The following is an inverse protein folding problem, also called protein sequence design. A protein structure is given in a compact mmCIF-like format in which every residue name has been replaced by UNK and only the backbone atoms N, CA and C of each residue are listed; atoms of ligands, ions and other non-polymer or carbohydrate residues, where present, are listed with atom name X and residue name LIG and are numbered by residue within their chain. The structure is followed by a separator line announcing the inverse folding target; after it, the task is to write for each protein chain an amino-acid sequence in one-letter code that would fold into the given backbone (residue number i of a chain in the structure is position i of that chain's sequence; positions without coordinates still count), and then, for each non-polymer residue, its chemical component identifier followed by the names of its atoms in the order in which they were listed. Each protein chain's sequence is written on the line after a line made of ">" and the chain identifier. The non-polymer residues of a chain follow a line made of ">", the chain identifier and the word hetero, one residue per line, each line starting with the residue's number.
data_IF_509695291366
#
_entry.id   IF_509695291366
#
_cell.length_a   1.000
_cell.length_b   1.000
_cell.length_c   1.000
_cell.angle_alpha   90.00
_cell.angle_beta   90.00
_cell.angle_gamma   90.00
#
_symmetry.space_group_name_H-M   'P 1'
#
loop_
_entity.id
_entity.type
_entity.pdbx_description
1 polymer ?
#
# COMPACT_ATOMS: atom_id res chain seq x y z
N UNK A 1 -2.60 -17.11 49.20
CA UNK A 1 -0.78 -17.45 48.51
C UNK A 1 -0.69 -18.35 47.52
N UNK A 2 -0.41 -18.16 46.57
CA UNK A 2 0.10 -19.32 45.47
C UNK A 2 -1.08 -19.97 44.96
N UNK A 3 -1.04 -20.07 43.74
CA UNK A 3 -0.37 -19.94 42.79
C UNK A 3 -1.03 -19.68 41.22
N UNK A 4 -0.60 -18.48 40.27
CA UNK A 4 -1.07 -18.33 38.73
C UNK A 4 -0.56 -19.21 38.13
N UNK A 5 -0.77 -19.87 37.50
CA UNK A 5 0.05 -20.19 36.25
C UNK A 5 -1.09 -21.32 34.94
N UNK A 6 -1.73 -20.13 34.59
CA UNK A 6 -2.85 -21.35 33.64
C UNK A 6 -2.85 -20.52 32.46
N UNK A 7 -2.59 -19.11 32.45
CA UNK A 7 -2.49 -17.75 31.12
C UNK A 7 -1.73 -17.66 30.31
N UNK A 8 -0.53 -18.35 30.22
CA UNK A 8 0.77 -18.34 29.37
C UNK A 8 1.07 -19.18 28.40
N UNK A 9 0.06 -20.21 27.91
CA UNK A 9 0.40 -21.04 27.11
C UNK A 9 -1.01 -21.24 26.43
N UNK A 10 -1.60 -19.83 26.15
CA UNK A 10 -2.93 -19.63 25.31
C UNK A 10 -2.73 -18.70 24.14
N UNK A 11 -1.16 -17.77 24.32
CA UNK A 11 -0.80 -16.17 23.30
C UNK A 11 0.95 -16.35 23.08
N UNK A 12 1.43 -17.72 22.75
CA UNK A 12 2.37 -18.00 21.78
C UNK A 12 2.04 -18.39 20.89
N UNK A 13 1.19 -19.30 20.54
CA UNK A 13 0.58 -19.69 19.70
C UNK A 13 -0.55 -19.01 18.40
N UNK A 14 -0.26 -17.88 18.24
CA UNK A 14 -0.95 -17.17 17.38
C UNK A 14 0.24 -15.78 16.82
N UNK A 15 1.30 -15.96 16.97
CA UNK A 15 2.38 -14.99 16.50
C UNK A 15 4.02 -15.38 15.91
N UNK A 16 3.57 -17.06 15.15
CA UNK A 16 4.73 -17.53 14.74
C UNK A 16 3.65 -18.14 13.65
N UNK A 17 3.83 -17.53 12.19
CA UNK A 17 3.17 -17.86 10.95
C UNK A 17 3.89 -17.07 10.01
N UNK A 18 4.57 -16.92 10.14
CA UNK A 18 5.79 -15.54 9.32
C UNK A 18 6.76 -17.06 9.29
N UNK A 19 6.47 -18.13 8.14
CA UNK A 19 7.72 -18.78 7.90
C UNK A 19 6.78 -19.53 6.82
N UNK A 20 7.11 -19.70 5.94
CA UNK A 20 7.21 -20.54 4.42
C UNK A 20 7.78 -19.51 3.11
N UNK A 21 8.93 -18.88 3.41
CA UNK A 21 9.67 -19.09 1.83
C UNK A 21 10.47 -19.92 1.75
N UNK A 22 10.36 -21.11 1.53
CA UNK A 22 11.21 -22.09 0.83
C UNK A 22 10.48 -23.47 0.72
N UNK A 23 9.80 -23.30 -0.45
CA UNK A 23 9.40 -24.31 -1.39
C UNK A 23 9.40 -24.36 -2.46
N UNK A 24 10.14 -24.59 -3.41
CA UNK A 24 10.01 -24.36 -4.87
C UNK A 24 9.15 -25.05 -5.23
N UNK A 25 7.97 -25.01 -6.36
CA UNK A 25 7.13 -25.60 -7.14
C UNK A 25 5.62 -25.53 -7.11
N UNK A 26 5.44 -24.56 -8.08
CA UNK A 26 3.90 -24.55 -8.41
C UNK A 26 2.82 -23.25 -7.62
N UNK A 27 3.27 -21.78 -7.86
CA UNK A 27 2.22 -20.76 -8.25
C UNK A 27 1.45 -21.03 -9.10
N UNK A 28 0.31 -21.91 -8.60
CA UNK A 28 -0.56 -22.46 -9.52
C UNK A 28 -1.50 -21.50 -9.52
N UNK A 29 -1.63 -21.06 -11.06
CA UNK A 29 -2.53 -20.00 -11.76
C UNK A 29 -4.25 -20.01 -10.84
N UNK A 30 -4.30 -20.75 -10.25
CA UNK A 30 -5.44 -20.54 -9.31
C UNK A 30 -5.17 -19.51 -7.93
N UNK A 31 -4.00 -19.64 -7.48
CA UNK A 31 -3.60 -18.14 -6.50
C UNK A 31 -3.44 -16.54 -7.02
N UNK A 32 -3.37 -16.58 -8.75
CA UNK A 32 -2.92 -15.68 -9.71
C UNK A 32 -4.69 -15.01 -9.50
N UNK A 33 -5.55 -15.97 -10.20
CA UNK A 33 -6.89 -14.92 -10.29
C UNK A 33 -7.62 -14.80 -8.75
N UNK A 34 -7.04 -15.38 -8.67
CA UNK A 34 -8.00 -14.78 -6.69
C UNK A 34 -7.25 -13.50 -5.94
N UNK A 35 -5.75 -12.93 -6.28
CA UNK A 35 -5.39 -12.18 -6.07
C UNK A 35 -5.97 -11.04 -6.99
N UNK A 36 -6.23 -11.31 -8.01
CA UNK A 36 -6.89 -10.68 -9.28
C UNK A 36 -8.60 -10.41 -9.15
N UNK A 37 -9.09 -11.01 -8.46
CA UNK A 37 -10.76 -10.80 -8.01
C UNK A 37 -10.61 -10.15 -6.64
N UNK A 38 -9.70 -10.02 -5.44
CA UNK A 38 -9.44 -9.51 -4.58
C UNK A 38 -8.83 -7.78 -4.71
N UNK A 39 -8.42 -7.69 -5.60
CA UNK A 39 -8.46 -5.89 -6.26
C UNK A 39 -9.93 -5.02 -5.88
N UNK A 40 -10.40 -5.18 -6.73
CA UNK A 40 -11.60 -4.58 -7.18
C UNK A 40 -12.45 -4.39 -6.14
N UNK A 41 -12.38 -5.13 -4.63
CA UNK A 41 -12.74 -5.06 -3.73
C UNK A 41 -12.23 -4.33 -2.64
N UNK A 42 -10.98 -4.48 -2.96
CA UNK A 42 -10.23 -3.26 -2.17
C UNK A 42 -10.45 -1.97 -2.39
N UNK A 43 -10.68 -1.95 -3.90
CA UNK A 43 -10.76 -0.48 -4.72
C UNK A 43 -11.95 0.43 -4.25
N UNK A 44 -13.27 -0.55 -3.78
CA UNK A 44 -14.46 -0.38 -3.25
C UNK A 44 -13.81 0.13 -1.99
N UNK A 45 -13.02 -0.69 -1.37
CA UNK A 45 -13.08 -0.30 -0.02
C UNK A 45 -11.94 1.32 0.18
N UNK A 46 -11.22 1.71 -0.44
CA UNK A 46 -10.25 2.86 -0.26
C UNK A 46 -11.47 3.87 -0.87
N UNK A 47 -12.29 3.71 -2.09
CA UNK A 47 -13.27 4.49 -2.17
C UNK A 47 -14.15 5.10 -1.46
N UNK A 48 -14.89 4.21 -0.70
CA UNK A 48 -15.85 4.54 0.51
C UNK A 48 -14.87 4.55 1.53
N UNK A 49 -14.01 4.58 2.13
CA UNK A 49 -13.08 5.00 2.93
C UNK A 49 -12.83 6.78 2.93
N UNK A 50 -12.32 6.98 0.94
CA UNK A 50 -12.35 8.20 0.66
C UNK A 50 -13.42 9.24 0.74
N UNK A 51 -14.41 8.84 0.44
CA UNK A 51 -15.46 9.27 0.80
C UNK A 51 -16.14 9.68 1.88
N UNK A 52 -15.97 9.03 2.80
CA UNK A 52 -15.60 8.60 4.28
C UNK A 52 -14.77 9.98 4.73
N UNK A 53 -13.71 9.88 4.49
CA UNK A 53 -13.00 10.81 5.09
C UNK A 53 -13.15 12.66 4.28
N UNK A 54 -13.38 12.84 3.00
CA UNK A 54 -13.77 13.70 2.45
C UNK A 54 -15.20 14.49 3.07
N UNK A 55 -16.17 13.73 3.72
CA UNK A 55 -17.26 14.08 4.25
C UNK A 55 -16.90 14.54 5.81
N UNK A 56 -16.04 13.92 6.24
CA UNK A 56 -15.51 14.45 7.61
C UNK A 56 -14.86 15.39 7.66
N UNK A 57 -13.99 15.39 6.67
CA UNK A 57 -13.29 17.03 6.44
C UNK A 57 -13.94 18.27 5.90
N UNK A 58 -15.23 17.97 5.27
CA UNK A 58 -15.83 18.80 4.69
C UNK A 58 -16.87 19.62 6.03
N UNK A 59 -17.34 18.75 6.88
CA UNK A 59 -18.17 19.08 8.04
C UNK A 59 -16.79 19.75 8.91
N UNK A 60 -15.72 19.48 9.45
CA UNK A 60 -14.44 20.01 10.13
C UNK A 60 -14.38 21.57 9.34
N UNK A 61 -14.17 21.77 7.85
CA UNK A 61 -14.16 23.00 7.75
C UNK A 61 -15.35 23.66 7.59
N UNK A 62 -16.51 23.40 7.52
CA UNK A 62 -17.51 23.97 7.81
C UNK A 62 -17.68 24.71 9.04
N UNK A 63 -17.28 24.07 10.04
CA UNK A 63 -17.39 24.29 11.49
C UNK A 63 -16.21 25.22 11.61
N UNK A 64 -14.59 25.17 10.80
CA UNK A 64 -14.18 26.21 11.08
C UNK A 64 -14.23 27.64 10.20
N UNK A 65 -15.04 27.51 9.18
CA UNK A 65 -15.70 28.72 8.79
C UNK A 65 -16.89 29.18 9.85
N UNK A 66 -17.51 28.60 10.40
CA UNK A 66 -18.48 29.03 11.43
C UNK A 66 -17.82 30.09 12.33
N UNK A 67 -16.13 29.19 12.67
CA UNK A 67 -15.69 29.86 13.73
C UNK A 67 -15.34 31.23 13.70
N UNK A 68 -15.24 31.63 12.51
CA UNK A 68 -14.45 33.13 12.17
C UNK A 68 -15.48 34.17 12.08
N UNK A 69 -16.84 33.86 12.21
CA UNK A 69 -17.55 34.82 12.12
C UNK A 69 -18.15 34.66 13.75
N UNK A 70 -18.45 33.77 14.29
CA UNK A 70 -18.98 33.60 15.45
C UNK A 70 -18.17 34.18 16.69
N UNK A 71 -18.89 34.83 18.04
CA UNK A 71 -18.29 35.82 18.96
C UNK A 71 -18.51 34.89 20.27
N UNK A 72 -17.94 35.00 21.62
CA UNK A 72 -18.65 34.61 22.88
C UNK A 72 -19.10 33.27 23.04
N UNK A 73 -20.40 32.89 23.08
CA UNK A 73 -20.89 31.40 24.26
C UNK A 73 -20.75 30.67 22.70
N UNK A 74 -21.18 31.67 21.58
CA UNK A 74 -21.05 30.61 19.93
C UNK A 74 -19.95 30.36 19.66
N UNK A 75 -19.11 31.07 19.79
CA UNK A 75 -17.15 30.84 19.90
C UNK A 75 -16.98 29.60 20.41
N UNK A 76 -17.28 29.81 21.42
CA UNK A 76 -17.13 28.54 22.56
C UNK A 76 -17.53 27.35 22.12
N UNK A 77 -18.67 27.18 21.86
CA UNK A 77 -19.59 26.04 21.29
C UNK A 77 -18.88 25.35 20.21
N UNK A 78 -18.73 26.37 18.89
CA UNK A 78 -18.14 25.52 17.88
C UNK A 78 -16.39 25.40 18.11
N UNK A 79 -15.78 25.80 18.77
CA UNK A 79 -14.48 25.46 19.19
C UNK A 79 -14.62 23.94 19.44
N UNK A 80 -15.31 23.64 20.49
CA UNK A 80 -15.94 22.34 21.17
C UNK A 80 -16.26 21.15 20.13
N UNK A 81 -17.04 22.01 19.13
CA UNK A 81 -17.46 20.89 18.22
C UNK A 81 -16.28 20.34 16.96
N UNK A 82 -15.76 21.80 17.06
CA UNK A 82 -14.53 21.15 15.98
C UNK A 82 -13.28 20.71 16.25
N UNK A 83 -13.07 20.64 17.77
CA UNK A 83 -12.38 18.75 18.38
C UNK A 83 -12.79 17.54 18.29
N UNK A 84 -14.23 17.65 18.45
CA UNK A 84 -14.83 16.60 17.75
C UNK A 84 -14.78 16.22 16.49
N UNK A 85 -15.16 17.11 16.01
CA UNK A 85 -14.85 16.84 14.03
C UNK A 85 -13.99 16.57 13.61
N UNK A 86 -12.64 17.41 14.39
CA UNK A 86 -10.97 16.91 14.04
C UNK A 86 -10.76 15.83 14.42
N UNK A 87 -11.20 14.96 16.03
CA UNK A 87 -11.10 14.01 16.10
C UNK A 87 -11.61 12.70 14.92
N UNK A 88 -13.09 12.90 14.77
CA UNK A 88 -13.65 12.15 13.67
C UNK A 88 -13.10 11.82 12.48
N UNK A 89 -12.42 13.53 12.07
CA UNK A 89 -11.88 13.35 10.70
C UNK A 89 -10.65 12.61 10.56
N UNK A 90 -9.71 12.99 11.64
CA UNK A 90 -8.46 11.50 11.89
C UNK A 90 -9.13 10.42 11.59
N UNK A 91 -9.91 9.77 12.50
CA UNK A 91 -10.50 8.73 12.51
C UNK A 91 -10.30 7.85 10.78
N UNK A 92 -11.18 8.66 10.26
CA UNK A 92 -11.26 8.55 8.53
C UNK A 92 -10.44 8.28 8.04
N UNK A 93 -9.50 9.39 8.38
CA UNK A 93 -7.76 9.57 7.61
C UNK A 93 -7.15 8.33 8.07
N UNK A 94 -7.29 7.44 9.11
CA UNK A 94 -6.33 6.43 9.49
C UNK A 94 -6.91 5.29 8.78
N UNK A 95 -8.51 5.44 8.67
CA UNK A 95 -9.01 4.33 7.69
C UNK A 95 -8.86 4.22 6.30
N UNK A 96 -8.37 5.61 5.54
CA UNK A 96 -8.24 5.70 3.98
C UNK A 96 -6.95 5.15 3.96
N UNK A 97 -6.00 5.61 5.21
CA UNK A 97 -4.63 5.33 4.94
C UNK A 97 -4.22 3.20 5.12
N UNK A 98 -5.24 2.94 5.84
CA UNK A 98 -5.12 1.56 6.07
C UNK A 98 -5.41 0.40 4.53
N UNK A 99 -6.75 1.24 4.33
CA UNK A 99 -7.38 1.21 3.12
C UNK A 99 -6.06 0.98 1.79
N UNK A 100 -5.60 2.04 1.97
CA UNK A 100 -5.02 2.14 0.70
C UNK A 100 -3.62 1.49 0.83
N UNK A 101 -3.08 1.47 1.85
CA UNK A 101 -2.03 0.62 2.15
C UNK A 101 -2.34 -1.06 1.70
N UNK A 102 -3.63 -1.27 2.32
CA UNK A 102 -3.86 -3.02 2.36
C UNK A 102 -4.05 -2.78 0.78
N UNK A 103 -4.62 -2.24 -0.33
CA UNK A 103 -5.18 -2.15 -1.97
C UNK A 103 -3.74 -2.42 -2.46
N UNK A 104 -2.15 -1.42 -1.74
CA UNK A 104 -0.96 -0.99 -2.65
C UNK A 104 -0.42 -2.76 -2.25
N UNK A 105 -0.25 -2.97 -1.20
CA UNK A 105 -0.03 -4.14 -0.46
C UNK A 105 -0.29 -5.54 -1.34
N UNK A 106 -1.41 -5.60 -1.82
CA UNK A 106 -1.96 -6.30 -2.58
C UNK A 106 -1.52 -6.43 -4.05
N UNK A 107 -2.15 -4.86 -4.28
CA UNK A 107 -1.52 -4.95 -6.40
C UNK A 107 0.07 -5.36 -5.78
N UNK A 108 0.96 -5.50 -4.74
CA UNK A 108 2.53 -5.28 -5.05
C UNK A 108 2.51 -7.34 -5.03
N UNK A 109 1.49 -8.22 -4.07
CA UNK A 109 1.40 -9.63 -4.74
C UNK A 109 1.55 -9.58 -5.75
N UNK A 110 0.18 -9.04 -6.79
CA UNK A 110 -0.09 -9.72 -7.73
C UNK A 110 0.89 -9.70 -8.61
N UNK A 111 1.76 -8.32 -8.18
CA UNK A 111 2.98 -7.69 -9.27
C UNK A 111 3.96 -8.67 -9.16
N UNK A 112 4.37 -9.26 -7.96
CA UNK A 112 5.03 -10.23 -7.57
C UNK A 112 4.92 -11.52 -8.12
N UNK A 113 3.59 -12.10 -8.16
CA UNK A 113 3.08 -13.23 -8.86
C UNK A 113 2.94 -13.56 -10.64
N UNK A 114 2.71 -12.29 -11.05
CA UNK A 114 2.61 -11.82 -12.18
C UNK A 114 4.01 -11.36 -12.93
N UNK A 115 5.19 -11.14 -13.07
CA UNK A 115 6.71 -11.01 -12.87
C UNK A 115 7.18 -12.27 -12.83
N UNK A 116 6.84 -13.45 -11.48
CA UNK A 116 7.59 -14.79 -11.87
C UNK A 116 6.92 -15.45 -12.68
N UNK A 117 5.56 -15.38 -12.70
CA UNK A 117 4.55 -16.15 -13.86
C UNK A 117 5.58 -15.78 -15.12
N UNK A 118 5.47 -15.39 -15.63
CA UNK A 118 5.78 -14.41 -16.87
C UNK A 118 7.17 -14.54 -17.17
N UNK A 119 8.01 -14.72 -16.12
CA UNK A 119 9.78 -15.25 -16.38
C UNK A 119 9.83 -16.64 -16.43
N UNK A 120 8.73 -17.65 -15.86
CA UNK A 120 8.93 -18.54 -15.87
C UNK A 120 7.99 -19.44 -16.91
N UNK A 121 7.72 -18.68 -18.01
CA UNK A 121 7.34 -19.12 -19.00
C UNK A 121 8.64 -19.35 -20.10
N UNK A 122 9.39 -18.27 -19.87
CA UNK A 122 10.99 -18.60 -20.69
C UNK A 122 11.50 -19.71 -20.71
N UNK A 123 11.43 -20.58 -19.71
CA UNK A 123 11.81 -22.01 -19.65
C UNK A 123 10.87 -22.97 -19.32
N UNK A 124 9.78 -22.79 -19.12
CA UNK A 124 8.59 -23.53 -19.40
C UNK A 124 8.64 -24.96 -20.61
N UNK A 125 7.82 -26.36 -20.32
CA UNK A 125 8.03 -27.05 -21.54
C UNK A 125 6.82 -26.67 -22.23
N UNK A 126 6.48 -26.88 -23.45
CA UNK A 126 5.93 -26.89 -24.73
C UNK A 126 6.17 -25.68 -25.79
N UNK A 127 5.28 -25.15 -26.79
CA UNK A 127 5.25 -24.46 -27.65
C UNK A 127 5.61 -22.84 -27.38
N UNK A 128 6.84 -22.35 -28.22
CA UNK A 128 6.94 -21.51 -27.60
C UNK A 128 6.16 -20.10 -27.66
N UNK A 129 5.17 -20.14 -28.76
CA UNK A 129 4.24 -18.84 -29.15
C UNK A 129 3.09 -19.26 -28.15
N UNK A 130 2.81 -19.93 -27.41
CA UNK A 130 1.78 -20.39 -26.38
C UNK A 130 2.44 -19.90 -25.23
N UNK A 131 3.77 -20.33 -24.95
CA UNK A 131 4.41 -19.22 -23.67
C UNK A 131 4.51 -18.71 -23.90
N UNK A 132 4.91 -17.37 -25.10
CA UNK A 132 4.99 -15.70 -25.12
C UNK A 132 3.90 -15.07 -25.01
N UNK A 133 2.55 -15.30 -25.23
CA UNK A 133 1.37 -15.18 -25.16
C UNK A 133 0.67 -15.23 -23.87
N UNK A 134 1.40 -16.23 -22.61
CA UNK A 134 1.21 -16.86 -21.37
C UNK A 134 1.99 -15.50 -20.53
N UNK A 135 2.93 -15.29 -21.04
CA UNK A 135 4.08 -14.32 -20.84
C UNK A 135 3.33 -12.90 -20.76
N UNK A 136 3.03 -12.39 -21.82
CA UNK A 136 2.30 -11.22 -22.37
C UNK A 136 0.92 -11.06 -20.99
N UNK A 137 0.29 -11.87 -20.99
CA UNK A 137 -0.67 -11.86 -20.21
C UNK A 137 -0.79 -11.41 -18.90
N UNK A 138 0.40 -11.99 -18.31
CA UNK A 138 1.25 -11.82 -16.78
C UNK A 138 1.76 -10.46 -16.93
N UNK A 139 2.50 -10.10 -18.09
CA UNK A 139 3.17 -8.84 -18.12
C UNK A 139 1.89 -7.57 -18.01
N UNK A 140 0.49 -8.10 -18.95
CA UNK A 140 -0.17 -6.74 -18.30
C UNK A 140 -0.84 -6.87 -17.40
N UNK A 141 -0.84 -8.05 -16.73
CA UNK A 141 -1.55 -7.80 -15.23
C UNK A 141 0.27 -7.18 -14.29
N UNK A 142 0.71 -7.41 -14.37
CA UNK A 142 1.68 -7.05 -13.95
C UNK A 142 1.41 -5.77 -13.80
N UNK A 143 1.84 -5.22 -14.75
CA UNK A 143 1.52 -3.31 -15.53
C UNK A 143 0.30 -2.81 -14.56
N UNK A 144 -0.78 -3.56 -14.97
CA UNK A 144 -2.35 -3.04 -14.54
C UNK A 144 -2.09 -3.37 -13.05
N UNK A 145 -1.14 -3.73 -11.78
CA UNK A 145 -1.36 -4.14 -10.65
C UNK A 145 -0.75 -2.64 -10.05
N UNK A 146 0.04 -2.05 -11.30
CA UNK A 146 1.03 -0.97 -10.60
C UNK A 146 0.26 0.33 -9.47
N UNK A 147 -1.13 0.26 -9.93
CA UNK A 147 -1.84 1.19 -9.40
C UNK A 147 -1.38 2.74 -8.83
N UNK A 148 -2.13 3.30 -7.69
CA UNK A 148 -1.87 4.72 -7.48
C UNK A 148 -1.15 4.77 -5.76
N UNK A 149 0.52 4.86 -5.37
CA UNK A 149 0.77 5.03 -4.73
C UNK A 149 -0.03 5.32 -3.41
N UNK A 150 -0.13 4.72 -2.02
CA UNK A 150 -0.52 5.53 -0.89
C UNK A 150 0.06 6.63 -0.82
N UNK A 151 -0.72 7.62 -0.15
CA UNK A 151 0.21 9.25 0.15
C UNK A 151 0.28 8.91 1.38
N UNK A 152 0.95 9.94 2.03
CA UNK A 152 1.85 9.96 3.17
C UNK A 152 1.08 9.98 4.38
N UNK A 153 1.04 9.91 4.90
CA UNK A 153 -0.01 10.17 6.27
C UNK A 153 0.34 11.58 6.67
N UNK A 154 -0.65 12.60 7.11
CA UNK A 154 -0.68 13.85 7.45
C UNK A 154 -0.77 14.17 8.87
N UNK A 155 0.37 14.87 9.31
CA UNK A 155 0.18 15.29 10.68
C UNK A 155 -1.26 15.88 11.20
N UNK A 156 -1.85 15.36 12.43
CA UNK A 156 -3.05 15.76 12.94
C UNK A 156 -2.94 17.78 13.28
N UNK A 157 -3.32 18.31 13.01
CA UNK A 157 -3.69 19.86 14.20
C UNK A 157 -4.16 19.49 15.48
N UNK A 158 -2.93 19.93 16.66
CA UNK A 158 -3.46 19.76 17.91
C UNK A 158 -4.29 20.93 18.73
N UNK A 159 -4.53 21.93 17.17
CA UNK A 159 -5.19 23.28 17.50
C UNK A 159 -6.14 23.02 18.28
N UNK A 160 -6.34 23.59 19.48
CA UNK A 160 -7.87 23.56 20.22
C UNK A 160 -7.96 22.65 20.65
N UNK A 161 -6.82 21.60 20.99
CA UNK A 161 -6.90 20.94 21.94
C UNK A 161 -6.08 20.90 23.20
N UNK A 162 -6.88 20.99 24.46
CA UNK A 162 -6.16 21.11 25.62
C UNK A 162 -5.89 19.94 26.67
N UNK A 163 -6.08 18.76 26.46
CA UNK A 163 -5.76 18.25 27.03
C UNK A 163 -4.15 17.48 26.80
N UNK A 164 -3.40 17.93 27.54
CA UNK A 164 -1.79 17.04 27.31
C UNK A 164 -2.14 15.57 26.81
N UNK A 165 -2.59 14.62 27.36
CA UNK A 165 -3.04 13.13 27.36
C UNK A 165 -3.19 13.45 25.94
N UNK A 166 -4.38 13.87 25.05
CA UNK A 166 -4.54 13.31 24.21
C UNK A 166 -4.09 14.14 23.41
N UNK A 167 -3.49 14.97 23.40
CA UNK A 167 -2.14 15.78 22.38
C UNK A 167 -0.96 14.61 21.97
N UNK A 168 -1.03 14.20 23.71
CA UNK A 168 0.38 12.87 22.99
C UNK A 168 0.02 11.58 22.81
N UNK A 169 -1.47 11.20 22.99
CA UNK A 169 -1.89 10.06 22.41
C UNK A 169 -2.20 10.09 20.38
N UNK A 170 -2.65 11.32 20.26
CA UNK A 170 -2.37 11.52 18.86
C UNK A 170 -1.33 11.75 18.00
N UNK A 171 -0.12 12.52 18.66
CA UNK A 171 1.02 12.06 18.16
C UNK A 171 1.62 11.08 18.19
N UNK A 172 1.39 10.46 19.35
CA UNK A 172 2.03 8.73 19.18
C UNK A 172 1.46 7.80 18.22
N UNK A 173 0.53 8.31 17.52
CA UNK A 173 -0.76 7.74 16.62
C UNK A 173 -0.55 7.74 15.29
N UNK A 174 0.15 8.94 15.34
CA UNK A 174 0.69 9.60 13.87
C UNK A 174 2.32 9.05 13.85
N UNK A 175 2.75 9.35 15.00
CA UNK A 175 4.28 8.53 14.35
C UNK A 175 4.16 6.87 14.08
N UNK A 176 2.80 6.21 15.24
CA UNK A 176 2.97 4.49 14.43
C UNK A 176 2.50 4.64 13.39
N UNK A 177 1.54 5.24 12.46
CA UNK A 177 1.17 5.14 11.03
C UNK A 177 2.23 6.22 10.24
N UNK A 178 3.37 6.93 10.22
CA UNK A 178 4.16 7.36 9.57
C UNK A 178 5.30 6.37 9.66
N UNK A 179 5.27 5.65 10.80
CA UNK A 179 6.35 4.58 11.18
C UNK A 179 6.06 3.22 10.25
N UNK A 180 4.66 2.80 10.15
CA UNK A 180 4.27 1.83 9.59
C UNK A 180 4.36 2.01 7.53
N UNK A 181 4.25 3.35 7.88
CA UNK A 181 4.52 3.62 5.91
C UNK A 181 5.58 3.36 5.81
N UNK A 182 6.87 4.10 6.78
CA UNK A 182 8.41 3.71 5.74
C UNK A 182 8.14 3.15 6.06
N UNK A 183 8.07 1.75 6.68
CA UNK A 183 7.94 0.62 6.89
C UNK A 183 7.61 -0.25 5.23
N UNK A 184 6.61 0.13 5.02
CA UNK A 184 5.98 -0.17 3.85
C UNK A 184 6.74 0.03 2.67
N UNK A 185 6.86 1.28 2.66
CA UNK A 185 8.03 2.23 1.54
C UNK A 185 8.84 1.23 1.20
N UNK A 186 9.82 0.91 2.38
CA UNK A 186 10.84 0.01 2.58
C UNK A 186 11.01 -1.19 1.65
N UNK A 187 9.66 -1.87 2.00
CA UNK A 187 9.02 -3.42 1.83
C UNK A 187 9.17 -3.46 0.24
N UNK A 188 8.15 -2.14 -0.24
CA UNK A 188 8.12 -1.25 -1.64
C UNK A 188 8.99 -1.36 -2.14
N UNK A 189 9.94 -1.01 -1.86
CA UNK A 189 11.61 -0.22 -3.10
C UNK A 189 11.97 -1.53 -2.88
N UNK A 190 12.15 -2.83 -2.17
CA UNK A 190 13.00 -3.76 -2.72
C UNK A 190 11.97 -5.10 -3.17
N UNK A 191 10.89 -4.68 -3.23
CA UNK A 191 9.67 -5.44 -3.97
C UNK A 191 10.12 -5.06 -5.97
N UNK A 192 10.27 -3.86 -5.94
CA UNK A 192 10.32 -3.06 -7.16
C UNK A 192 11.54 -2.97 -7.47
N UNK A 193 12.69 -3.29 -6.65
CA UNK A 193 14.05 -3.74 -7.11
C UNK A 193 14.29 -5.61 -7.64
N UNK A 194 13.31 -6.13 -7.40
CA UNK A 194 13.11 -7.78 -7.59
C UNK A 194 12.39 -7.56 -9.08
N UNK A 195 11.39 -7.12 -8.62
CA UNK A 195 10.52 -6.50 -10.47
C UNK A 195 11.52 -5.83 -11.49
N UNK A 196 12.03 -5.14 -11.22
CA UNK A 196 13.37 -4.75 -12.25
C UNK A 196 13.88 -5.69 -12.84
N UNK A 197 14.98 -6.28 -11.55
CA UNK A 197 15.44 -7.61 -12.39
C UNK A 197 14.54 -8.55 -12.97
N UNK A 198 13.45 -8.86 -12.35
CA UNK A 198 12.49 -10.11 -14.00
C UNK A 198 12.22 -9.24 -14.78
N UNK A 199 12.00 -8.10 -14.94
CA UNK A 199 11.78 -7.24 -15.95
C UNK A 199 13.00 -7.74 -17.00
N UNK A 200 14.26 -7.00 -16.28
CA UNK A 200 15.51 -7.47 -16.95
C UNK A 200 15.70 -8.71 -17.58
N UNK A 201 15.32 -10.24 -17.04
CA UNK A 201 15.40 -11.37 -17.29
C UNK A 201 14.58 -11.42 -18.63
N UNK A 202 13.42 -11.10 -18.56
CA UNK A 202 12.53 -11.62 -20.10
C UNK A 202 13.03 -10.49 -21.29
N UNK A 203 14.02 -9.35 -21.05
CA UNK A 203 14.76 -8.37 -21.86
C UNK A 203 15.87 -9.05 -22.26
N UNK A 204 16.26 -9.76 -21.82
CA UNK A 204 17.97 -10.40 -22.06
C UNK A 204 17.14 -12.01 -22.67
N UNK A 205 15.95 -12.26 -22.59
CA UNK A 205 15.65 -13.39 -22.87
C UNK A 205 15.47 -12.99 -25.04
N UNK A 206 15.93 -11.68 -25.38
CA UNK A 206 15.41 -10.89 -26.81
C UNK A 206 15.74 -12.14 -27.49
N UNK A 207 16.53 -12.89 -27.71
CA UNK A 207 17.13 -13.61 -28.82
C UNK A 207 16.60 -14.95 -29.11
N UNK A 208 16.28 -15.08 -27.93
CA UNK A 208 15.51 -17.07 -27.36
C UNK A 208 13.99 -16.52 -28.10
N UNK A 209 13.02 -15.26 -27.79
CA UNK A 209 11.83 -14.82 -28.12
C UNK A 209 11.97 -15.03 -29.35
N UNK A 210 12.63 -14.19 -30.39
CA UNK A 210 12.76 -13.28 -31.77
C UNK A 210 11.91 -14.46 -32.65
N UNK A 211 11.90 -15.79 -32.57
CA UNK A 211 11.21 -16.77 -33.23
C UNK A 211 9.58 -16.96 -33.20
N UNK A 212 9.23 -16.24 -32.07
CA UNK A 212 8.01 -16.41 -31.38
C UNK A 212 7.05 -15.09 -32.11
N UNK A 213 5.77 -15.34 -32.38
CA UNK A 213 5.08 -14.16 -33.19
C UNK A 213 4.78 -13.09 -32.23
N UNK A 214 5.06 -13.36 -31.07
CA UNK A 214 4.24 -11.93 -30.15
C UNK A 214 5.80 -11.44 -29.45
N UNK A 215 7.27 -12.26 -29.71
CA UNK A 215 8.24 -12.32 -28.65
C UNK A 215 8.96 -10.71 -28.53
N UNK A 216 8.70 -10.29 -29.56
CA UNK A 216 9.40 -9.41 -29.85
C UNK A 216 8.12 -7.94 -28.67
N UNK A 217 6.60 -8.36 -28.52
CA UNK A 217 5.80 -7.68 -28.09
C UNK A 217 6.28 -7.64 -26.92
N UNK A 218 6.33 -8.64 -25.97
CA UNK A 218 6.77 -9.07 -24.52
C UNK A 218 8.62 -8.32 -24.31
N UNK A 219 9.36 -8.55 -25.39
CA UNK A 219 10.38 -7.40 -25.00
C UNK A 219 10.12 -5.90 -25.03
N UNK A 220 9.47 -5.33 -25.61
CA UNK A 220 9.02 -4.13 -25.95
C UNK A 220 7.86 -3.82 -24.35
N UNK A 221 7.29 -4.10 -24.28
CA UNK A 221 6.79 -4.71 -22.91
C UNK A 221 7.19 -4.54 -21.70
N UNK A 222 8.11 -5.13 -21.49
CA UNK A 222 9.08 -5.28 -20.42
C UNK A 222 10.20 -4.32 -20.52
N UNK A 223 10.57 -3.72 -21.50
CA UNK A 223 11.62 -2.64 -21.48
C UNK A 223 10.41 -0.84 -21.08
N UNK A 224 9.73 -1.04 -21.36
CA UNK A 224 8.69 0.04 -21.10
C UNK A 224 8.47 -0.28 -19.40
N UNK A 225 7.97 -1.64 -18.98
CA UNK A 225 7.38 -2.02 -17.89
C UNK A 225 8.72 -1.32 -16.25
N UNK A 226 10.15 -2.30 -16.74
CA UNK A 226 11.33 -1.48 -16.40
C UNK A 226 11.56 0.01 -15.97
N UNK A 227 11.49 0.69 -17.44
CA UNK A 227 11.24 2.35 -16.99
C UNK A 227 10.55 2.91 -15.93
N UNK A 228 8.93 2.38 -15.90
CA UNK A 228 7.79 2.65 -14.96
C UNK A 228 8.28 2.37 -13.76
N UNK A 229 9.13 1.22 -13.47
CA UNK A 229 9.10 0.65 -12.52
C UNK A 229 10.14 1.63 -11.62
N UNK A 230 11.48 2.11 -12.34
CA UNK A 230 12.22 2.66 -12.12
C UNK A 230 12.09 4.36 -11.18
N UNK A 231 10.99 4.73 -12.65
CA UNK A 231 10.54 5.68 -11.62
C UNK A 231 9.48 5.63 -10.61
N UNK A 232 8.92 4.59 -10.37
CA UNK A 232 8.26 4.11 -9.60
C UNK A 232 8.66 3.71 -7.86
N UNK A 233 10.29 3.43 -8.12
CA UNK A 233 11.12 3.51 -6.96
C UNK A 233 11.49 4.50 -6.49
N UNK A 234 11.67 5.44 -7.52
CA UNK A 234 12.11 6.87 -7.32
C UNK A 234 10.92 7.93 -6.52
N UNK A 235 9.37 7.38 -7.35
CA UNK A 235 8.59 8.00 -6.58
C UNK A 235 8.08 7.24 -4.97
N UNK A 236 8.56 6.21 -4.68
CA UNK A 236 8.48 5.23 -3.11
C UNK A 236 9.34 6.09 -2.48
N UNK A 237 11.09 6.32 -2.83
CA UNK A 237 12.14 7.13 -2.08
C UNK A 237 11.53 8.67 -1.72
N UNK A 238 10.72 9.17 -2.58
CA UNK A 238 10.69 10.58 -2.20
C UNK A 238 9.58 10.31 -1.04
N UNK A 239 8.41 9.85 -1.34
CA UNK A 239 7.43 9.36 0.21
C UNK A 239 7.87 8.96 1.29
N UNK A 240 9.01 8.19 0.73
CA UNK A 240 9.92 8.03 2.16
C UNK A 240 10.67 8.43 3.12
N UNK A 241 10.94 9.51 2.01
CA UNK A 241 11.83 10.63 2.67
C UNK A 241 10.91 11.59 3.61
N UNK A 242 9.57 12.29 2.89
CA UNK A 242 8.57 12.98 3.21
C UNK A 242 8.06 12.52 3.81
N UNK A 243 7.74 10.93 5.00
CA UNK A 243 7.75 10.19 5.83
C UNK A 243 8.98 10.46 6.95
N UNK A 244 9.66 10.65 6.99
CA UNK A 244 10.72 10.54 7.70
C UNK A 244 10.93 11.98 8.11
N UNK A 245 10.57 12.57 7.43
CA UNK A 245 10.53 14.60 7.55
C UNK A 245 9.63 14.82 8.68
N UNK A 246 8.48 14.33 8.49
CA UNK A 246 7.20 14.49 9.19
C UNK A 246 7.14 13.61 10.55
N UNK A 247 8.28 12.63 10.65
CA UNK A 247 8.45 11.81 11.82
C UNK A 247 9.44 12.27 12.43
N UNK A 248 10.54 13.20 12.57
CA UNK A 248 11.07 13.83 12.78
C UNK A 248 10.90 15.54 13.60
N UNK A 249 9.90 15.60 12.67
CA UNK A 249 9.02 17.01 13.47
C UNK A 249 7.76 16.52 14.24
N UNK A 250 7.95 15.12 14.67
CA UNK A 250 6.74 14.61 15.78
C UNK A 250 7.74 14.85 17.26
N UNK A 251 7.80 16.08 18.15
CA UNK A 251 8.16 15.56 19.36
C UNK A 251 7.09 15.17 20.30
#
# INVERSE_FOLDING_TARGET
>A
MVSRSLNNLGRLLLMVLVALAASGNVFAAPDYKKLKDEIPKLEKNVSDARSAQSDADSKLNENRKAQKTATGAALNALKSEGVKLAKAAGEKADKLAEAEQQLANKQGELRGAAAKYAVSQLSAAGKLDVRVVEANHALDDWDGALGKLPAVPSLRSLEGIVDPQEQKAIRKQDKVQLQAYDAWGNAEEKRIDTEIKQAQQLIDAEEKLRNADDGKLLVDTAKELKTTLEKRKSEVQKLRKTAKTRLDSID
#
